data_IF_076319555122
#
_entry.id   IF_076319555122
#
_cell.length_a   1.000
_cell.length_b   1.000
_cell.length_c   1.000
_cell.angle_alpha   90.00
_cell.angle_beta   90.00
_cell.angle_gamma   90.00
#
_symmetry.space_group_name_H-M   'P 1'
#
loop_
_entity.id
_entity.type
_entity.pdbx_description
1 polymer ?
#
# COMPACT_ATOMS: atom_id res chain seq x y z
N UNK A 1 -15.01 -9.10 7.85
CA UNK A 1 -13.91 -7.67 8.32
C UNK A 1 -13.59 -7.68 7.06
N UNK A 2 -12.26 -8.55 7.04
CA UNK A 2 -11.00 -8.67 6.06
C UNK A 2 -11.26 -9.11 4.83
N UNK A 3 -12.44 -9.82 4.67
CA UNK A 3 -12.69 -10.17 3.04
C UNK A 3 -13.17 -8.78 2.57
N UNK A 4 -14.26 -8.59 3.42
CA UNK A 4 -14.81 -7.32 2.75
C UNK A 4 -14.10 -6.10 2.62
N UNK A 5 -12.94 -5.41 3.28
CA UNK A 5 -12.36 -4.72 3.25
C UNK A 5 -11.13 -5.24 1.68
N UNK A 6 -10.61 -6.28 1.52
CA UNK A 6 -9.95 -6.99 0.25
C UNK A 6 -10.96 -6.79 -0.81
N UNK A 7 -12.18 -7.14 -0.85
CA UNK A 7 -13.23 -7.10 -2.31
C UNK A 7 -13.73 -5.83 -2.43
N UNK A 8 -13.72 -4.47 -1.32
CA UNK A 8 -13.70 -2.95 -1.42
C UNK A 8 -12.56 -2.71 -2.56
N UNK A 9 -11.38 -2.83 -1.94
CA UNK A 9 -9.94 -2.52 -2.54
C UNK A 9 -10.26 -3.32 -3.92
N UNK A 10 -10.42 -4.32 -4.10
CA UNK A 10 -10.58 -4.31 -5.75
C UNK A 10 -11.35 -3.86 -6.53
N UNK A 11 -12.66 -3.76 -5.75
CA UNK A 11 -13.66 -3.02 -6.73
C UNK A 11 -13.04 -0.96 -6.92
N UNK A 12 -12.20 -0.32 -5.85
CA UNK A 12 -11.75 0.65 -6.06
C UNK A 12 -10.46 0.60 -7.50
N UNK A 13 -9.44 -0.64 -7.31
CA UNK A 13 -8.97 -0.85 -8.43
C UNK A 13 -9.31 -0.82 -9.61
N UNK A 14 -10.48 -1.26 -9.86
CA UNK A 14 -11.11 -1.99 -11.08
C UNK A 14 -11.60 -0.42 -11.34
N UNK A 15 -12.04 0.80 -10.63
CA UNK A 15 -12.80 1.84 -10.90
C UNK A 15 -11.51 2.83 -11.03
N UNK A 16 -10.46 2.90 -10.64
CA UNK A 16 -9.12 3.62 -10.84
C UNK A 16 -9.24 3.73 -12.84
N UNK A 17 -9.55 2.76 -13.51
CA UNK A 17 -9.42 2.75 -14.56
C UNK A 17 -7.58 2.09 -15.27
N UNK A 18 -7.11 2.74 -16.50
CA UNK A 18 -6.14 1.95 -16.87
C UNK A 18 -4.84 2.75 -16.78
N UNK A 19 -4.75 4.47 -16.72
CA UNK A 19 -3.73 5.04 -16.69
C UNK A 19 -2.73 5.16 -15.81
N UNK A 20 -2.81 4.12 -14.53
CA UNK A 20 -1.62 4.07 -13.93
C UNK A 20 -1.67 2.81 -13.16
N UNK A 21 -0.40 2.03 -14.00
CA UNK A 21 -0.68 0.37 -12.63
C UNK A 21 -0.41 1.07 -11.49
N UNK A 22 -1.56 -0.26 -10.78
CA UNK A 22 -2.09 -0.68 -9.13
C UNK A 22 -2.07 -2.13 -8.79
N UNK A 23 -2.04 -2.28 -7.71
CA UNK A 23 -1.99 -3.68 -7.28
C UNK A 23 -2.68 -3.19 -5.87
N UNK A 24 -3.54 -4.30 -5.05
CA UNK A 24 -4.43 -4.04 -4.11
C UNK A 24 -3.15 -4.64 -2.77
N UNK A 25 -3.24 -4.80 -1.57
CA UNK A 25 -2.50 -5.18 -0.21
C UNK A 25 -3.08 -5.49 0.80
N UNK A 26 -4.10 -6.56 1.06
CA UNK A 26 -4.33 -6.86 2.45
C UNK A 26 -2.63 -6.57 3.47
N UNK A 27 -3.32 -6.24 4.27
CA UNK A 27 -2.67 -6.00 5.38
C UNK A 27 -2.38 -7.15 6.48
N UNK A 28 -1.62 -7.46 7.03
CA UNK A 28 -1.45 -8.49 8.32
C UNK A 28 -0.77 -7.67 9.61
N UNK A 29 -0.71 -8.51 10.40
CA UNK A 29 -0.04 -8.14 11.54
C UNK A 29 1.45 -7.54 11.49
N UNK A 30 1.94 -8.61 10.82
CA UNK A 30 3.48 -8.32 10.38
C UNK A 30 3.82 -7.20 9.84
N UNK A 31 2.78 -6.54 8.86
CA UNK A 31 3.10 -5.17 8.11
C UNK A 31 2.97 -4.25 9.47
N UNK A 32 1.53 -4.14 10.10
CA UNK A 32 1.52 -3.31 10.56
C UNK A 32 1.43 -2.94 12.40
N UNK A 33 2.10 -4.22 13.10
CA UNK A 33 2.28 -3.92 14.32
C UNK A 33 3.19 -4.48 14.74
N UNK A 34 3.78 -5.42 14.13
CA UNK A 34 5.10 -6.27 14.84
C UNK A 34 6.42 -6.39 13.84
N UNK A 35 6.48 -6.49 12.60
CA UNK A 35 7.73 -6.42 11.55
C UNK A 35 7.73 -5.12 11.05
N UNK A 36 6.79 -4.32 10.63
CA UNK A 36 6.80 -3.35 9.80
C UNK A 36 7.52 -3.55 8.55
N UNK A 37 7.57 -4.81 8.04
CA UNK A 37 7.81 -5.09 7.15
C UNK A 37 7.20 -5.39 5.64
N UNK A 38 6.39 -4.79 4.71
CA UNK A 38 5.67 -4.54 3.59
C UNK A 38 6.66 -5.26 2.22
N UNK A 39 6.06 -6.47 1.85
CA UNK A 39 6.73 -6.98 0.91
C UNK A 39 5.56 -7.00 -0.25
N UNK A 40 5.94 -6.30 -1.43
CA UNK A 40 5.27 -6.07 -2.26
C UNK A 40 5.19 -6.86 -3.79
N UNK A 41 4.07 -6.78 -4.66
CA UNK A 41 4.05 -8.19 -5.53
C UNK A 41 5.09 -8.03 -6.15
N UNK A 42 5.81 -9.24 -6.73
CA UNK A 42 7.26 -9.31 -7.33
C UNK A 42 6.74 -9.07 -8.98
N UNK A 43 5.97 -9.29 -9.27
CA UNK A 43 5.29 -9.20 -10.95
C UNK A 43 5.33 -7.41 -10.74
N UNK A 44 4.74 -7.02 -10.35
CA UNK A 44 4.44 -5.90 -10.13
C UNK A 44 6.24 -4.74 -9.91
N UNK A 45 6.91 -5.13 -9.02
CA UNK A 45 8.21 -4.77 -8.92
C UNK A 45 9.20 -4.63 -9.87
N UNK A 46 8.93 -5.92 -10.74
CA UNK A 46 10.01 -5.66 -11.62
C UNK A 46 9.71 -5.19 -12.35
N UNK A 47 8.15 -4.99 -13.16
CA UNK A 47 7.85 -4.41 -14.28
C UNK A 47 7.98 -2.67 -14.50
N UNK A 48 7.54 -2.00 -12.85
CA UNK A 48 7.39 -0.99 -12.35
C UNK A 48 8.04 0.08 -11.49
N UNK A 49 8.44 -0.67 -10.94
CA UNK A 49 9.60 -0.35 -9.89
C UNK A 49 11.08 0.28 -10.30
N UNK A 50 11.48 0.46 -9.08
CA UNK A 50 13.42 1.05 -9.49
C UNK A 50 13.70 -0.60 -9.47
N UNK A 51 15.13 -0.52 -10.19
CA UNK A 51 16.36 -1.59 -10.20
C UNK A 51 17.04 -1.62 -9.09
N UNK A 52 16.75 -0.69 -8.36
CA UNK A 52 17.63 -0.05 -7.01
C UNK A 52 17.20 0.64 -5.62
N UNK A 53 17.89 0.42 -4.43
CA UNK A 53 16.93 0.97 -3.01
C UNK A 53 16.92 2.41 -3.72
N UNK A 54 15.62 2.90 -3.38
CA UNK A 54 15.21 3.80 -3.62
C UNK A 54 13.96 4.34 -2.65
N UNK A 55 14.14 5.98 -2.43
CA UNK A 55 12.93 6.53 -1.35
C UNK A 55 11.58 6.31 -2.52
N UNK A 56 10.83 6.11 -2.25
CA UNK A 56 9.59 6.17 -2.63
C UNK A 56 8.37 7.16 -1.48
N UNK A 57 7.55 8.21 -2.26
CA UNK A 57 6.61 8.94 -1.63
C UNK A 57 5.04 7.96 -1.71
N UNK A 58 4.92 7.63 -0.61
CA UNK A 58 3.70 7.67 -0.43
C UNK A 58 2.51 8.69 -0.08
N UNK A 59 1.45 8.99 -0.82
CA UNK A 59 0.68 9.92 -0.93
C UNK A 59 -0.68 9.31 -0.26
N UNK A 60 -1.50 9.86 0.80
CA UNK A 60 -2.82 9.69 1.28
C UNK A 60 -3.42 10.52 0.11
N UNK A 61 -5.00 9.90 0.55
CA UNK A 61 -6.26 10.71 -0.20
C UNK A 61 -6.47 11.77 0.23
N UNK A 62 -5.86 12.75 0.95
CA UNK A 62 -5.91 13.96 1.40
C UNK A 62 -4.54 14.65 0.93
N UNK A 63 -4.04 13.99 0.22
CA UNK A 63 -2.73 14.61 -0.53
C UNK A 63 -1.63 14.84 0.37
N UNK A 64 -1.22 14.17 1.81
CA UNK A 64 -0.45 14.07 2.42
C UNK A 64 0.63 13.16 2.20
N UNK A 65 2.36 13.63 2.63
CA UNK A 65 2.98 12.63 1.94
C UNK A 65 3.80 12.29 2.51
N UNK A 66 4.85 10.67 2.33
CA UNK A 66 5.10 10.17 3.66
C UNK A 66 6.63 9.80 2.81
N UNK A 67 7.90 9.63 3.29
CA UNK A 67 8.80 8.66 2.64
C UNK A 67 8.96 7.29 3.08
N UNK A 68 9.04 6.56 2.34
CA UNK A 68 9.68 5.45 2.37
C UNK A 68 10.81 4.69 1.77
N UNK A 69 11.93 3.70 2.07
CA UNK A 69 12.59 3.02 1.49
C UNK A 69 12.16 1.63 0.74
N UNK A 70 12.08 1.76 -0.42
CA UNK A 70 12.26 0.54 -1.35
C UNK A 70 13.20 -0.17 -1.25
N UNK A 71 13.69 -1.58 -1.20
CA UNK A 71 14.67 -3.07 -0.96
C UNK A 71 14.00 -3.25 -2.17
N UNK A 72 14.78 -2.99 -3.84
CA UNK A 72 14.86 -3.89 -4.36
C UNK A 72 15.03 -5.31 -4.64
N UNK A 73 16.08 -5.75 -4.20
CA UNK A 73 16.26 -6.40 -3.63
C UNK A 73 15.48 -7.82 -2.92
N UNK A 74 14.60 -7.26 -2.19
CA UNK A 74 13.83 -7.58 -1.18
C UNK A 74 12.13 -7.67 -1.67
N UNK A 75 12.36 -6.73 -2.62
CA UNK A 75 11.29 -6.00 -3.38
C UNK A 75 10.03 -5.49 -2.16
N UNK A 76 10.28 -5.08 -1.56
CA UNK A 76 9.41 -4.51 -0.05
C UNK A 76 10.05 -2.95 0.21
N UNK A 77 8.96 -2.82 1.22
CA UNK A 77 8.91 -1.26 2.03
C UNK A 77 9.40 -1.44 3.40
N UNK A 78 10.49 -0.63 3.67
CA UNK A 78 10.91 -1.04 5.14
C UNK A 78 10.87 0.27 5.85
N UNK A 79 12.02 1.06 6.31
CA UNK A 79 12.30 2.27 7.07
C UNK A 79 11.24 3.39 6.17
N UNK A 80 10.82 4.19 7.18
CA UNK A 80 9.60 4.75 6.53
C UNK A 80 8.03 4.11 6.45
N UNK A 81 8.19 2.78 6.28
CA UNK A 81 6.55 2.35 6.21
C UNK A 81 6.18 2.22 7.61
N UNK A 82 7.20 1.53 8.53
CA UNK A 82 6.40 1.64 10.39
C UNK A 82 5.26 3.46 10.67
N UNK A 83 5.96 4.50 9.84
CA UNK A 83 5.87 5.71 10.37
C UNK A 83 4.06 5.97 9.76
N UNK A 84 4.40 5.63 8.36
CA UNK A 84 2.66 5.68 7.58
C UNK A 84 2.31 4.71 8.21
N UNK A 85 2.42 3.60 8.59
CA UNK A 85 1.36 2.64 9.36
C UNK A 85 0.51 3.07 10.52
N UNK A 86 1.94 3.53 11.41
CA UNK A 86 1.24 4.46 12.66
C UNK A 86 0.33 5.68 12.64
N UNK A 87 0.72 6.41 11.39
CA UNK A 87 0.05 7.59 11.07
C UNK A 87 -1.41 7.32 10.83
N UNK A 88 -1.57 6.39 10.15
CA UNK A 88 -2.93 6.24 9.55
C UNK A 88 -3.57 4.98 10.19
N UNK A 89 -2.64 4.78 11.28
CA UNK A 89 -3.84 4.18 12.12
C UNK A 89 -3.93 1.96 11.63
N UNK A 90 -3.37 1.96 10.91
CA UNK A 90 -3.59 0.66 10.43
C UNK A 90 -3.67 -0.31 11.32
N UNK A 91 -4.29 -1.40 10.80
CA UNK A 91 -4.59 -2.61 11.58
C UNK A 91 -4.78 -3.70 10.71
N UNK A 92 -4.37 -4.71 11.56
CA UNK A 92 -4.55 -6.42 10.69
C UNK A 92 -6.21 -6.32 10.04
N UNK A 93 -6.46 -6.64 9.15
CA UNK A 93 -7.45 -6.53 8.16
C UNK A 93 -7.45 -5.79 7.19
N UNK A 94 -7.10 -4.52 7.37
CA UNK A 94 -6.90 -3.49 6.53
C UNK A 94 -6.59 -3.50 5.04
N UNK A 95 -7.21 -2.98 3.89
CA UNK A 95 -6.58 -2.91 2.87
C UNK A 95 -6.60 -2.15 1.95
N UNK A 96 -5.27 -1.91 1.08
CA UNK A 96 -4.56 -0.94 0.73
C UNK A 96 -4.79 -1.46 -1.08
N UNK A 97 -4.89 0.17 -1.43
CA UNK A 97 -4.39 0.51 -2.92
C UNK A 97 -3.68 1.15 -2.70
N UNK A 98 -2.38 0.18 -3.77
CA UNK A 98 -1.79 1.00 -4.11
C UNK A 98 -1.46 1.33 -5.79
N UNK A 99 -1.58 2.94 -6.12
CA UNK A 99 -1.56 3.16 -7.57
C UNK A 99 -0.48 3.92 -7.93
N UNK A 100 0.49 3.91 -9.13
CA UNK A 100 1.99 4.38 -9.02
C UNK A 100 1.33 5.47 -10.23
N UNK A 101 1.51 6.38 -9.11
CA UNK A 101 1.14 7.86 -10.25
C UNK A 101 2.21 8.69 -11.11
N UNK A 102 3.76 8.49 -10.22
CA UNK A 102 4.94 8.73 -10.57
C UNK A 102 5.71 7.57 -10.49
N UNK A 103 6.95 7.27 -11.52
CA UNK A 103 7.82 6.56 -10.96
C UNK A 103 8.65 6.43 -9.75
N UNK A 104 8.57 7.51 -8.74
CA UNK A 104 9.06 7.14 -7.32
C UNK A 104 7.53 7.40 -6.23
N UNK A 105 6.49 7.42 -6.72
CA UNK A 105 5.39 7.90 -6.07
C UNK A 105 4.05 7.25 -6.15
N UNK A 106 3.65 6.56 -4.65
CA UNK A 106 2.45 6.02 -4.97
C UNK A 106 1.51 6.84 -4.32
N UNK A 107 -0.04 6.88 -5.27
CA UNK A 107 -1.15 7.14 -4.12
C UNK A 107 -1.67 5.95 -3.57
N UNK A 108 -1.58 5.92 -2.25
CA UNK A 108 -2.58 5.14 -1.69
C UNK A 108 -3.66 5.31 -0.81
N UNK A 109 -4.84 4.25 -1.65
CA UNK A 109 -6.42 4.75 -1.15
C UNK A 109 -6.38 3.23 0.56
N UNK A 110 -6.97 3.55 1.43
CA UNK A 110 -7.13 2.71 2.65
C UNK A 110 -8.73 2.49 2.84
N UNK A 111 -9.02 0.88 2.63
CA UNK A 111 -10.23 0.51 2.85
C UNK A 111 -10.08 0.07 4.17
N UNK A 112 -10.28 0.41 5.02
CA UNK A 112 -11.19 0.12 6.68
C UNK A 112 -11.62 -1.66 6.71
N UNK A 113 -10.94 -2.37 7.77
CA UNK A 113 -11.85 -3.40 8.12
C UNK A 113 -12.98 -3.02 8.61
N UNK A 114 -13.03 -2.51 9.69
CA UNK A 114 -13.74 -1.75 10.54
C UNK A 114 -15.18 -1.30 9.86
N UNK A 115 -15.14 -0.69 8.67
CA UNK A 115 -16.56 -0.09 7.92
C UNK A 115 -17.55 -1.40 7.44
N UNK A 116 -17.13 -2.73 7.62
CA UNK A 116 -17.95 -3.88 7.46
C UNK A 116 -19.34 -3.84 8.74
N UNK A 117 -18.62 -2.70 9.58
CA UNK A 117 -19.27 -2.93 11.03
C UNK A 117 -20.25 -1.62 11.27
N UNK A 118 -19.87 -0.83 10.09
CA UNK A 118 -21.09 0.35 10.03
C UNK A 118 -22.03 0.59 8.88
N UNK A 119 -22.53 -0.76 8.57
CA UNK A 119 -23.10 -0.74 7.05
C UNK A 119 -24.71 -0.71 7.56
#
# INVERSE_FOLDING_TARGET
AREYATTMAEELQAKLGSGYPSFVKPMTQSHVTGGFWLGLPLPFCRKHLPKRDERLTLKDEQGVESETLYLALKNGLSAGWRGFAIQHNLVDGDCLVFELINRTTFKVYIIRQSSYYER
#
